data_IF_002705014816
#
_entry.id   IF_002705014816
#
_cell.length_a   1.000
_cell.length_b   1.000
_cell.length_c   1.000
_cell.angle_alpha   90.00
_cell.angle_beta   90.00
_cell.angle_gamma   90.00
#
_symmetry.space_group_name_H-M   'P 1'
#
loop_
_entity.id
_entity.type
_entity.pdbx_description
1 polymer ?
#
# COMPACT_ATOMS: atom_id res chain seq x y z
N UNK A 1 -4.92 9.70 3.93
CA UNK A 1 -6.14 9.13 2.18
C UNK A 1 -4.93 7.76 1.71
N UNK A 2 -6.44 7.09 0.68
CA UNK A 2 -6.23 5.59 0.44
C UNK A 2 -5.28 5.47 -1.02
N UNK A 3 -4.27 4.69 -0.83
CA UNK A 3 -3.95 4.46 -2.17
C UNK A 3 -3.71 3.02 -1.98
N UNK A 4 -4.62 2.15 -2.97
CA UNK A 4 -4.91 0.86 -2.97
C UNK A 4 -4.25 -0.25 -3.58
N UNK A 5 -3.44 -1.21 -2.88
CA UNK A 5 -2.22 -2.12 -3.85
C UNK A 5 -3.05 -3.07 -4.74
N UNK A 6 -4.36 -3.05 -4.39
CA UNK A 6 -5.60 -3.70 -5.22
C UNK A 6 -4.83 -3.43 -6.73
N UNK A 7 -4.67 -2.26 -6.94
CA UNK A 7 -4.53 -1.55 -8.82
C UNK A 7 -3.21 -1.90 -8.91
N UNK A 8 -2.30 -2.14 -7.86
CA UNK A 8 -0.63 -2.44 -8.40
C UNK A 8 -0.43 -3.66 -9.41
N UNK A 9 -1.30 -4.80 -8.87
CA UNK A 9 -1.39 -5.86 -9.65
C UNK A 9 -1.40 -5.38 -11.37
N UNK A 10 -2.97 -4.44 -11.78
CA UNK A 10 -3.33 -4.11 -12.65
C UNK A 10 -2.03 -3.19 -14.08
N UNK A 11 -1.19 -2.77 -12.94
CA UNK A 11 -0.06 -2.19 -13.80
C UNK A 11 0.66 -2.69 -14.16
N UNK A 12 0.94 -4.22 -13.75
CA UNK A 12 1.67 -5.03 -14.33
C UNK A 12 0.92 -5.81 -15.54
N UNK A 13 -0.33 -5.76 -15.56
CA UNK A 13 -1.08 -6.43 -16.95
C UNK A 13 -1.03 -5.32 -17.63
N UNK A 14 -0.56 -3.78 -17.82
CA UNK A 14 -1.00 -2.80 -18.69
C UNK A 14 -1.84 -1.90 -18.50
N UNK A 15 -2.73 -2.31 -17.86
CA UNK A 15 -3.63 -1.30 -17.27
C UNK A 15 -3.52 0.41 -18.06
N UNK A 16 -4.55 0.36 -18.63
CA UNK A 16 -4.61 2.24 -19.09
C UNK A 16 -4.54 3.23 -17.89
N UNK A 17 -3.73 4.16 -17.97
CA UNK A 17 -3.81 5.27 -16.98
C UNK A 17 -5.07 5.82 -16.52
N UNK A 18 -6.28 5.85 -17.82
CA UNK A 18 -7.26 6.39 -17.35
C UNK A 18 -8.30 5.35 -16.85
N UNK A 19 -8.11 3.72 -16.33
CA UNK A 19 -8.48 2.72 -15.56
C UNK A 19 -8.07 2.70 -14.65
N UNK A 20 -6.54 3.24 -14.01
CA UNK A 20 -6.09 3.66 -13.05
C UNK A 20 -6.74 4.49 -12.12
N UNK A 21 -6.79 5.75 -12.94
CA UNK A 21 -7.04 7.33 -12.32
C UNK A 21 -8.82 7.15 -12.17
N UNK A 22 -9.82 6.35 -12.41
CA UNK A 22 -10.82 6.30 -12.29
C UNK A 22 -10.87 5.34 -10.94
N UNK A 23 -10.50 4.39 -10.72
CA UNK A 23 -9.98 3.91 -9.12
C UNK A 23 -9.41 4.64 -8.38
N UNK A 24 -8.38 5.52 -8.37
CA UNK A 24 -7.36 6.18 -7.54
C UNK A 24 -7.69 7.83 -7.30
N UNK A 25 -8.86 8.28 -8.26
CA UNK A 25 -8.84 10.05 -8.27
C UNK A 25 -9.67 10.27 -6.82
N UNK A 26 -10.98 9.14 -6.88
CA UNK A 26 -11.24 9.84 -6.07
C UNK A 26 -11.14 9.59 -3.88
N UNK A 27 -9.58 9.22 -4.00
CA UNK A 27 -9.34 9.33 -2.39
C UNK A 27 -8.36 10.62 -2.55
N UNK A 28 -7.66 11.15 -3.89
CA UNK A 28 -6.84 12.62 -4.08
C UNK A 28 -6.02 11.93 -3.36
N UNK A 29 -5.76 11.18 -2.87
CA UNK A 29 -4.25 10.17 -1.82
C UNK A 29 -2.80 11.25 -1.75
N UNK A 30 -2.60 11.72 -3.13
CA UNK A 30 -1.57 12.44 -3.57
C UNK A 30 -1.34 13.37 -2.85
N UNK A 31 -2.38 14.17 -3.11
CA UNK A 31 -3.13 15.79 -2.19
C UNK A 31 -2.86 15.77 -0.51
N UNK A 32 -2.27 14.38 0.19
CA UNK A 32 -2.60 14.61 1.36
C UNK A 32 -0.87 14.28 1.95
N UNK A 33 -0.56 14.67 2.86
CA UNK A 33 0.36 14.28 3.71
C UNK A 33 0.70 12.99 4.29
N UNK A 34 -0.27 12.41 4.59
CA UNK A 34 -0.61 10.84 4.87
C UNK A 34 -1.13 10.20 4.43
N UNK A 35 -0.57 8.82 3.71
CA UNK A 35 -0.80 7.51 3.14
C UNK A 35 -1.41 7.07 3.58
N UNK A 36 -2.34 5.78 3.26
CA UNK A 36 -2.77 4.64 4.04
C UNK A 36 -2.79 3.69 3.00
N UNK A 37 -1.50 2.63 2.87
CA UNK A 37 -1.35 1.42 1.82
C UNK A 37 -1.77 0.09 2.21
N UNK A 38 -3.22 -0.48 2.30
CA UNK A 38 -2.87 -1.67 2.43
C UNK A 38 -2.53 -2.51 1.32
N UNK A 39 -1.63 -3.42 1.98
CA UNK A 39 -0.52 -4.15 1.10
C UNK A 39 -1.24 -5.71 1.71
N UNK A 40 -1.59 -6.34 0.33
CA UNK A 40 -1.65 -8.23 0.74
C UNK A 40 -0.58 -8.96 0.55
N UNK A 41 -0.38 -9.45 1.71
CA UNK A 41 0.63 -10.53 2.36
C UNK A 41 -0.03 -11.75 1.62
N UNK A 42 0.55 -12.63 0.44
CA UNK A 42 0.11 -14.15 0.23
C UNK A 42 0.34 -15.12 1.13
N UNK A 43 0.89 -15.20 2.10
CA UNK A 43 1.06 -16.33 2.69
C UNK A 43 -0.19 -17.42 3.63
N UNK A 44 -0.58 -18.42 3.06
CA UNK A 44 -1.29 -19.04 3.44
C UNK A 44 -2.46 -18.76 2.99
N UNK A 45 -3.18 -18.39 3.95
CA UNK A 45 -4.86 -18.33 3.81
C UNK A 45 -4.46 -16.60 3.23
N UNK A 46 -3.43 -15.65 2.98
CA UNK A 46 -3.78 -14.48 2.76
C UNK A 46 -3.97 -13.16 3.89
N UNK A 47 -3.14 -12.36 4.26
CA UNK A 47 -3.00 -11.83 5.51
C UNK A 47 -2.60 -9.98 4.86
N UNK A 48 -3.81 -9.27 5.21
CA UNK A 48 -3.91 -7.99 4.96
C UNK A 48 -2.74 -7.08 6.51
N UNK A 49 -1.84 -6.28 5.94
CA UNK A 49 -0.97 -5.66 6.68
C UNK A 49 -1.52 -4.02 6.06
N UNK A 50 -1.54 -2.80 6.69
CA UNK A 50 -1.85 -1.33 6.63
C UNK A 50 -0.60 -0.36 6.92
N UNK A 51 0.12 -0.06 5.45
CA UNK A 51 1.11 0.77 5.81
C UNK A 51 0.79 2.21 5.61
N UNK A 52 1.46 3.01 7.05
CA UNK A 52 1.08 4.68 6.89
C UNK A 52 2.01 5.36 6.70
N UNK A 53 2.36 6.14 5.32
CA UNK A 53 2.82 6.92 5.12
C UNK A 53 3.14 8.46 5.63
N UNK A 54 3.93 8.61 6.03
CA UNK A 54 3.95 9.96 6.63
C UNK A 54 4.89 10.79 5.75
N UNK A 55 4.55 11.35 4.83
CA UNK A 55 5.60 11.85 3.41
C UNK A 55 6.47 13.19 4.22
N UNK A 56 6.07 14.30 5.48
CA UNK A 56 6.60 15.58 5.93
C UNK A 56 7.85 14.88 6.40
N UNK A 57 7.21 13.53 7.67
CA UNK A 57 8.88 13.22 8.18
C UNK A 57 9.48 12.04 7.63
N UNK A 58 8.97 12.15 6.50
CA UNK A 58 9.27 10.49 5.85
C UNK A 58 9.61 9.12 6.64
N UNK A 59 8.26 8.68 6.82
CA UNK A 59 8.42 8.01 7.87
C UNK A 59 7.40 6.97 7.03
N UNK A 60 7.49 5.67 7.46
CA UNK A 60 6.36 4.50 6.99
C UNK A 60 6.49 3.57 8.26
N UNK A 61 5.11 3.77 8.94
CA UNK A 61 4.68 2.81 9.51
C UNK A 61 3.96 1.77 9.09
N UNK A 62 4.16 0.44 9.80
CA UNK A 62 3.46 -0.96 9.36
C UNK A 62 2.55 -1.52 10.65
N UNK A 63 1.37 -1.06 10.50
CA UNK A 63 0.12 -2.19 10.89
C UNK A 63 0.22 -3.46 11.02
N UNK A 64 0.10 -4.43 11.61
CA UNK A 64 0.01 -5.80 11.48
C UNK A 64 -1.18 -6.25 12.65
N UNK A 65 -2.40 -6.33 12.06
CA UNK A 65 -3.09 -6.72 13.29
C UNK A 65 -3.04 -7.92 14.03
N UNK A 66 -2.41 -9.17 14.06
CA UNK A 66 -1.67 -10.35 13.85
C UNK A 66 -0.82 -9.88 14.76
N UNK A 67 -0.25 -9.09 14.80
CA UNK A 67 0.78 -8.97 16.06
C UNK A 67 2.35 -10.02 15.31
N UNK A 68 2.36 -10.02 14.35
CA UNK A 68 3.23 -11.01 14.05
C UNK A 68 4.91 -10.21 13.91
N UNK A 69 5.77 -11.35 14.99
CA UNK A 69 6.90 -10.24 15.24
C UNK A 69 7.71 -11.05 14.26
N UNK A 70 7.40 -11.37 12.98
CA UNK A 70 8.39 -11.76 11.66
C UNK A 70 9.19 -10.44 11.33
N UNK A 71 10.44 -10.28 11.20
CA UNK A 71 11.24 -8.89 10.69
C UNK A 71 10.89 -8.78 9.16
N UNK A 72 10.32 -7.38 8.67
CA UNK A 72 9.75 -7.34 7.50
C UNK A 72 11.11 -7.12 6.68
N UNK A 73 11.96 -6.79 8.06
CA UNK A 73 13.47 -6.20 6.83
C UNK A 73 14.00 -6.81 6.02
N UNK A 74 13.62 -8.25 5.50
CA UNK A 74 14.01 -9.26 4.71
C UNK A 74 13.05 -8.29 3.72
N UNK A 75 12.29 -7.88 3.62
CA UNK A 75 10.85 -7.48 2.05
C UNK A 75 11.19 -5.92 1.66
N UNK A 76 12.15 -5.33 2.80
CA UNK A 76 12.58 -3.95 2.25
C UNK A 76 14.38 -4.45 1.40
N UNK A 77 14.50 -3.94 0.53
CA UNK A 77 15.41 -4.23 -0.60
C UNK A 77 16.04 -2.86 -0.69
N UNK A 78 17.20 -3.17 0.20
CA UNK A 78 17.94 -1.56 -0.45
C UNK A 78 18.40 -1.31 -1.39
#
# INVERSE_FOLDING_TARGET
AILSTHDLPRIRYNASDDMLWRNISRTKYWAKDVWIIPIHRPSGVGHWVLCIVHLQSKELHLFDSFAEQRPWKSEVKV
#
